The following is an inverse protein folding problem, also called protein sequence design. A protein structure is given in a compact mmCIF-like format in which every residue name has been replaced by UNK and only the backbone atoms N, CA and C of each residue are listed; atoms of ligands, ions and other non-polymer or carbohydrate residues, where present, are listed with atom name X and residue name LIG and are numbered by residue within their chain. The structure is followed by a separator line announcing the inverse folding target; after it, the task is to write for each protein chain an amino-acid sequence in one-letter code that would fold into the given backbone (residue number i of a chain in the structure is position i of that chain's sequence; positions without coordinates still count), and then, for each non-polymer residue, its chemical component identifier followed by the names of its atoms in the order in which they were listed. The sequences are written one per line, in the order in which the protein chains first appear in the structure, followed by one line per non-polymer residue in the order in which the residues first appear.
data_IF_166730503541
#
_entry.id   IF_166730503541
#
_cell.length_a   1.000
_cell.length_b   1.000
_cell.length_c   1.000
_cell.angle_alpha   90.00
_cell.angle_beta   90.00
_cell.angle_gamma   90.00
#
_symmetry.space_group_name_H-M   'P 1'
#
loop_
_entity.id
_entity.type
_entity.pdbx_description
1 polymer ?
#
# COMPACT_ATOMS: atom_id res chain seq x y z
N UNK A 1 -5.99 8.84 -26.75
CA UNK A 1 -7.07 9.62 -27.30
C UNK A 1 -7.66 8.87 -28.57
N UNK A 2 -8.95 8.55 -28.79
CA UNK A 2 -9.16 8.14 -30.03
C UNK A 2 -9.40 9.20 -31.24
N UNK A 3 -9.49 9.04 -32.43
CA UNK A 3 -9.17 10.03 -33.64
C UNK A 3 -10.74 10.50 -33.52
N UNK A 4 -11.90 9.90 -33.34
CA UNK A 4 -13.00 9.90 -33.31
C UNK A 4 -13.69 10.34 -31.84
N UNK A 5 -13.04 10.17 -30.73
CA UNK A 5 -13.79 10.51 -29.65
C UNK A 5 -12.37 11.65 -28.45
N UNK A 6 -12.24 12.62 -28.82
CA UNK A 6 -11.01 12.98 -28.50
C UNK A 6 -11.57 13.60 -26.71
N UNK A 7 -13.19 13.48 -26.73
CA UNK A 7 -13.55 14.25 -25.00
C UNK A 7 -13.48 12.66 -24.51
N UNK A 8 -12.96 11.51 -24.41
CA UNK A 8 -12.86 10.42 -23.56
C UNK A 8 -11.66 9.82 -23.30
N UNK A 9 -11.50 9.88 -22.44
CA UNK A 9 -10.41 8.63 -21.98
C UNK A 9 -10.83 7.61 -21.45
N UNK A 10 -10.02 6.56 -22.03
CA UNK A 10 -10.54 5.14 -21.26
C UNK A 10 -9.11 4.63 -20.27
N UNK A 11 -9.18 4.01 -19.06
CA UNK A 11 -8.28 3.62 -18.67
C UNK A 11 -9.02 2.06 -18.05
N UNK A 12 -7.72 1.13 -18.07
CA UNK A 12 -7.91 -0.16 -18.23
C UNK A 12 -6.81 -0.92 -17.14
N UNK A 13 -7.18 -1.37 -15.67
CA UNK A 13 -6.42 -1.94 -14.75
C UNK A 13 -6.25 -3.42 -15.33
N UNK A 14 -4.53 -3.95 -15.37
CA UNK A 14 -4.16 -5.41 -15.15
C UNK A 14 -2.46 -5.55 -14.52
N UNK A 15 -2.63 -5.49 -13.46
CA UNK A 15 -1.28 -5.39 -12.09
C UNK A 15 -1.24 -4.48 -12.11
N UNK A 16 -0.96 -3.28 -12.20
CA UNK A 16 -0.35 -1.92 -12.20
C UNK A 16 -1.89 -1.36 -11.71
N UNK A 17 -1.54 -0.79 -10.56
CA UNK A 17 -2.72 0.10 -9.56
C UNK A 17 -2.93 1.61 -10.65
N UNK A 18 -4.14 1.61 -10.76
CA UNK A 18 -4.94 2.89 -11.62
C UNK A 18 -6.23 3.53 -10.92
N UNK A 19 -6.36 4.79 -10.48
CA UNK A 19 -7.22 5.43 -10.19
C UNK A 19 -8.22 6.35 -10.93
N UNK A 20 -8.97 6.99 -10.15
CA UNK A 20 -10.07 7.87 -10.94
C UNK A 20 -10.31 8.85 -10.12
N UNK A 21 -10.15 10.35 -10.34
CA UNK A 21 -10.36 11.26 -9.33
C UNK A 21 -11.48 12.26 -9.76
N UNK A 22 -12.02 12.75 -9.37
CA UNK A 22 -13.05 13.38 -9.47
C UNK A 22 -13.08 14.72 -8.83
N UNK A 23 -13.81 15.70 -9.78
CA UNK A 23 -13.74 17.24 -9.65
C UNK A 23 -14.72 17.84 -9.97
N UNK A 24 -15.35 19.08 -9.87
CA UNK A 24 -16.41 19.77 -10.14
C UNK A 24 -16.63 20.17 -11.73
N UNK A 25 -15.32 20.04 -12.49
CA UNK A 25 -15.12 20.38 -13.86
C UNK A 25 -14.39 19.48 -14.44
N UNK A 26 -13.70 18.57 -14.18
CA UNK A 26 -13.23 17.98 -15.04
C UNK A 26 -13.14 16.21 -14.27
N UNK A 27 -12.09 15.41 -14.85
CA UNK A 27 -12.22 14.23 -14.18
C UNK A 27 -11.29 13.67 -14.25
N UNK A 28 -9.61 12.97 -13.73
CA UNK A 28 -8.19 12.61 -13.61
C UNK A 28 -8.35 10.87 -13.43
N UNK A 29 -7.42 10.27 -14.71
CA UNK A 29 -6.76 9.20 -14.26
C UNK A 29 -5.40 9.20 -13.91
N UNK A 30 -4.76 8.33 -12.92
CA UNK A 30 -3.76 8.29 -12.38
C UNK A 30 -3.52 7.21 -11.63
N UNK A 31 -2.26 6.84 -11.59
CA UNK A 31 -1.95 5.01 -10.96
C UNK A 31 -2.05 5.20 -9.74
N UNK A 32 -2.29 5.72 -9.05
CA UNK A 32 -2.85 6.24 -7.45
C UNK A 32 -3.24 7.30 -6.67
N UNK A 33 -3.93 7.37 -5.36
CA UNK A 33 -3.95 8.69 -4.79
C UNK A 33 -3.26 9.86 -4.50
N UNK A 34 -1.57 9.58 -4.63
CA UNK A 34 -0.99 10.52 -4.28
C UNK A 34 -0.83 11.07 -6.14
N UNK A 35 -0.84 10.57 -6.67
CA UNK A 35 -0.47 11.15 -8.10
C UNK A 35 -1.78 12.35 -8.57
N UNK A 36 -2.58 12.36 -7.84
CA UNK A 36 -3.79 12.93 -8.61
C UNK A 36 -4.37 13.58 -7.15
N UNK A 37 -3.34 13.77 -6.00
CA UNK A 37 -4.00 14.55 -4.65
C UNK A 37 -3.64 16.01 -4.88
N UNK A 38 -2.95 16.60 -5.79
CA UNK A 38 -3.36 17.86 -6.15
C UNK A 38 -4.53 18.48 -7.47
N UNK A 39 -4.89 17.61 -7.50
CA UNK A 39 -5.94 18.00 -8.48
C UNK A 39 -7.64 17.58 -7.32
N UNK A 40 -7.61 16.36 -6.54
CA UNK A 40 -8.48 16.04 -6.18
C UNK A 40 -8.33 15.09 -4.73
N UNK A 41 -9.30 15.42 -3.40
CA UNK A 41 -9.40 14.18 -2.78
C UNK A 41 -10.31 13.10 -2.75
N UNK A 42 -11.32 12.90 -4.43
CA UNK A 42 -12.16 12.40 -3.58
C UNK A 42 -11.82 11.29 -5.28
N UNK A 43 -11.31 9.77 -4.71
CA UNK A 43 -11.12 8.69 -6.10
C UNK A 43 -11.88 7.16 -6.07
N UNK A 44 -11.78 6.71 -7.06
CA UNK A 44 -11.74 5.42 -6.93
C UNK A 44 -11.35 4.40 -7.18
N UNK A 45 -10.86 3.56 -6.66
CA UNK A 45 -9.75 2.52 -7.25
C UNK A 45 -10.00 1.34 -8.36
N UNK A 46 -9.66 0.86 -9.20
CA UNK A 46 -9.68 -0.22 -9.95
C UNK A 46 -9.36 -1.16 -9.55
N UNK A 47 -10.39 -2.88 -9.39
CA UNK A 47 -9.83 -3.50 -9.48
C UNK A 47 -9.04 -3.93 -10.58
N UNK A 48 -8.20 -5.64 -10.38
CA UNK A 48 -7.83 -5.89 -11.54
C UNK A 48 -8.31 -6.90 -12.52
N UNK A 49 -8.65 -6.23 -13.83
CA UNK A 49 -9.23 -6.75 -14.84
C UNK A 49 -10.48 -5.68 -15.31
N UNK A 50 -10.51 -4.54 -14.34
CA UNK A 50 -11.37 -3.39 -14.84
C UNK A 50 -11.29 -2.59 -15.63
N UNK A 51 -12.10 -1.79 -16.15
CA UNK A 51 -11.79 -0.99 -16.88
C UNK A 51 -12.59 0.35 -16.94
N UNK A 52 -12.07 1.90 -16.93
CA UNK A 52 -13.04 3.16 -16.77
C UNK A 52 -13.40 3.85 -18.31
N UNK A 53 -14.28 4.55 -18.63
CA UNK A 53 -14.79 5.43 -19.51
C UNK A 53 -14.91 6.76 -19.07
N UNK A 54 -13.78 7.52 -18.43
CA UNK A 54 -14.12 9.13 -18.28
C UNK A 54 -14.09 9.94 -19.21
N UNK A 55 -15.25 10.88 -18.94
CA UNK A 55 -15.27 12.64 -19.88
C UNK A 55 -14.73 13.51 -19.02
N UNK A 56 -15.20 14.61 -19.22
CA UNK A 56 -15.55 15.79 -18.37
C UNK A 56 -16.60 15.80 -17.20
N UNK A 57 -17.14 14.92 -17.39
CA UNK A 57 -18.93 15.20 -16.52
C UNK A 57 -18.86 13.84 -15.81
N UNK A 58 -18.61 13.05 -16.61
CA UNK A 58 -19.36 10.99 -16.15
C UNK A 58 -18.14 10.55 -16.07
N UNK A 59 -18.11 9.21 -15.31
CA UNK A 59 -16.93 8.08 -14.72
C UNK A 59 -18.36 6.83 -15.31
N UNK A 60 -17.71 5.83 -15.67
CA UNK A 60 -18.00 4.52 -16.07
C UNK A 60 -16.89 3.58 -15.53
N UNK A 61 -17.67 2.59 -14.87
CA UNK A 61 -16.88 1.49 -14.79
C UNK A 61 -17.25 0.28 -15.14
N UNK A 62 -16.82 -0.59 -15.50
CA UNK A 62 -16.83 -2.00 -16.31
C UNK A 62 -15.93 -3.17 -15.54
N UNK A 63 -16.91 -4.33 -15.25
CA UNK A 63 -16.02 -5.32 -14.86
C UNK A 63 -15.30 -6.25 -16.07
N UNK A 64 -14.72 -7.40 -15.75
CA UNK A 64 -13.97 -8.55 -17.04
C UNK A 64 -15.11 -8.59 -17.80
N UNK A 65 -16.31 -8.69 -17.54
CA UNK A 65 -16.96 -9.38 -18.36
C UNK A 65 -18.17 -8.36 -18.96
N UNK A 66 -17.58 -6.76 -19.07
CA UNK A 66 -18.18 -6.06 -20.03
C UNK A 66 -19.45 -5.41 -19.06
N UNK A 67 -19.65 -5.75 -17.31
CA UNK A 67 -21.08 -5.60 -17.17
C UNK A 67 -20.55 -3.93 -16.22
N UNK A 68 -20.92 -3.13 -16.66
CA UNK A 68 -21.22 -1.96 -15.58
C UNK A 68 -21.22 -2.18 -14.41
N UNK A 69 -20.90 -1.91 -13.39
CA UNK A 69 -20.86 -1.93 -12.49
C UNK A 69 -20.43 -0.14 -11.49
N UNK A 70 -20.52 -0.19 -9.78
CA UNK A 70 -20.42 1.39 -9.01
C UNK A 70 -19.61 0.91 -8.17
N UNK A 71 -18.65 2.21 -8.21
CA UNK A 71 -17.28 2.33 -7.40
C UNK A 71 -17.68 2.73 -6.77
N UNK A 72 -17.07 2.45 -5.13
CA UNK A 72 -17.43 3.67 -4.21
C UNK A 72 -16.01 4.56 -4.31
N UNK A 73 -16.65 5.65 -3.93
CA UNK A 73 -15.65 6.81 -3.81
C UNK A 73 -15.03 7.43 -2.36
N UNK A 74 -13.95 7.53 -2.45
CA UNK A 74 -12.79 7.22 -1.21
C UNK A 74 -12.83 8.56 -0.91
N UNK A 75 -12.52 9.46 0.20
CA UNK A 75 -12.42 11.03 0.52
C UNK A 75 -10.69 10.60 1.39
N UNK A 76 -9.70 10.94 0.31
CA UNK A 76 -8.03 11.04 0.71
C UNK A 76 -8.21 12.19 1.97
N UNK A 77 -7.42 12.30 2.89
CA UNK A 77 -7.31 13.02 3.47
C UNK A 77 -6.21 13.57 3.55
N UNK A 78 -6.44 15.44 3.47
CA UNK A 78 -5.56 16.48 3.11
C UNK A 78 -4.76 16.61 4.15
N UNK A 79 -3.59 15.67 4.52
CA UNK A 79 -2.30 15.99 4.73
C UNK A 79 -1.23 16.95 4.24
N UNK A 80 -1.93 18.20 4.59
CA UNK A 80 -1.03 19.88 4.15
C UNK A 80 0.32 19.44 3.56
N UNK A 81 1.15 18.60 4.29
CA UNK A 81 2.31 18.93 4.66
C UNK A 81 2.89 18.15 3.28
N UNK A 82 2.59 17.26 3.01
CA UNK A 82 3.15 16.12 2.08
C UNK A 82 3.52 16.72 0.63
N UNK A 83 3.10 17.39 0.52
CA UNK A 83 3.41 17.62 -1.41
C UNK A 83 3.83 19.00 -1.48
N UNK A 84 4.03 19.57 -0.65
CA UNK A 84 4.95 21.06 -0.67
C UNK A 84 6.63 20.64 0.00
N UNK A 85 7.56 20.72 -1.17
CA UNK A 85 9.01 20.77 -0.62
C UNK A 85 9.14 21.60 0.36
N UNK A 86 8.45 22.74 0.73
CA UNK A 86 9.02 23.74 1.74
C UNK A 86 10.65 24.61 1.15
N UNK A 87 11.36 24.88 1.93
CA UNK A 87 12.87 25.36 1.66
C UNK A 87 13.54 24.45 1.30
N UNK A 88 13.28 23.79 1.23
CA UNK A 88 14.09 22.33 0.39
C UNK A 88 14.71 22.34 -0.75
N UNK A 89 15.62 22.23 -1.14
CA UNK A 89 15.91 21.89 -2.29
C UNK A 89 15.68 20.99 -3.43
N UNK A 90 15.43 19.76 -2.97
CA UNK A 90 14.21 18.29 -3.18
C UNK A 90 13.65 17.60 -2.23
N UNK A 91 12.73 16.77 -2.83
CA UNK A 91 11.78 16.14 -1.67
C UNK A 91 12.82 15.25 -0.71
N UNK A 92 13.80 14.79 -1.28
CA UNK A 92 15.05 13.59 -0.83
C UNK A 92 15.61 14.62 0.81
N UNK A 93 16.01 15.75 0.35
CA UNK A 93 16.75 16.68 1.21
C UNK A 93 15.39 16.59 2.67
N UNK A 94 14.37 17.40 1.88
CA UNK A 94 13.19 17.48 2.90
C UNK A 94 12.98 15.82 3.75
N UNK A 95 12.61 14.91 3.15
CA UNK A 95 12.60 13.84 3.91
C UNK A 95 13.78 13.40 5.06
N UNK A 96 15.13 13.63 4.77
CA UNK A 96 16.08 13.36 5.49
C UNK A 96 15.90 14.50 6.54
N UNK A 97 15.78 15.72 6.59
CA UNK A 97 15.25 16.55 7.61
C UNK A 97 14.20 16.39 8.46
N UNK A 98 13.17 15.28 8.13
CA UNK A 98 12.09 14.96 8.69
C UNK A 98 11.83 14.19 9.77
N UNK A 99 13.04 13.49 9.52
CA UNK A 99 13.02 12.15 10.04
C UNK A 99 13.13 12.00 11.47
N UNK A 100 13.20 13.07 12.11
CA UNK A 100 13.42 13.18 13.60
C UNK A 100 11.63 13.25 14.16
N UNK A 101 10.99 14.07 12.95
CA UNK A 101 9.05 14.33 13.82
C UNK A 101 8.57 13.07 13.14
N UNK A 102 9.41 12.50 11.87
CA UNK A 102 8.59 11.72 11.46
C UNK A 102 8.46 10.06 12.65
N UNK A 103 9.29 10.04 13.00
CA UNK A 103 10.29 9.17 14.33
C UNK A 103 9.39 9.39 15.48
N UNK A 104 9.12 10.18 15.92
CA UNK A 104 8.70 10.83 16.96
C UNK A 104 6.63 10.76 16.87
N UNK A 105 6.64 10.90 15.80
CA UNK A 105 5.00 10.82 14.94
C UNK A 105 4.59 9.36 15.29
N UNK A 106 5.44 8.24 14.92
CA UNK A 106 5.52 6.96 14.77
C UNK A 106 5.52 6.36 16.19
N UNK A 107 6.65 7.05 16.62
CA UNK A 107 6.99 6.22 18.38
C UNK A 107 5.56 6.66 19.08
N UNK A 108 4.93 8.01 18.76
CA UNK A 108 3.72 8.48 19.79
C UNK A 108 2.23 7.72 19.10
N UNK A 109 2.21 7.22 18.36
CA UNK A 109 0.96 6.45 17.41
C UNK A 109 0.86 5.13 18.10
N UNK A 110 2.57 4.45 18.32
CA UNK A 110 2.10 3.10 18.60
C UNK A 110 2.79 3.04 20.35
N UNK A 111 2.81 4.27 21.03
CA UNK A 111 3.47 3.93 22.26
C UNK A 111 2.73 4.59 22.84
N UNK A 112 2.13 4.15 24.18
CA UNK A 112 1.42 4.53 25.43
C UNK A 112 2.53 4.98 26.77
N UNK A 113 3.08 6.28 26.69
CA UNK A 113 3.83 6.70 27.54
C UNK A 113 3.63 6.98 29.11
N UNK A 114 2.25 6.63 29.12
CA UNK A 114 1.64 6.88 30.70
C UNK A 114 2.13 5.23 31.47
N UNK A 115 1.85 4.26 30.16
CA UNK A 115 1.42 2.80 30.77
C UNK A 115 3.12 2.24 30.41
N UNK A 116 3.69 3.17 30.04
CA UNK A 116 5.04 2.47 29.09
C UNK A 116 5.23 1.24 28.79
N UNK A 117 4.21 1.26 27.37
CA UNK A 117 3.64 -0.04 27.05
C UNK A 117 2.96 0.15 24.83
N UNK A 118 4.01 -0.85 24.48
CA UNK A 118 3.58 -0.59 23.07
C UNK A 118 1.86 -0.86 22.67
N UNK A 119 0.86 0.13 22.48
CA UNK A 119 -0.40 0.18 21.51
C UNK A 119 -0.56 -0.37 20.55
N UNK A 120 -0.83 -1.78 20.16
CA UNK A 120 -0.74 -1.92 18.91
C UNK A 120 -2.37 -2.59 18.89
N UNK A 121 -3.06 -1.88 18.32
CA UNK A 121 -4.69 -2.12 18.34
C UNK A 121 -5.25 -3.24 17.20
N UNK A 122 -6.09 -4.43 17.62
CA UNK A 122 -6.47 -5.29 16.95
C UNK A 122 -5.39 -6.23 16.39
N UNK A 123 -4.20 -6.70 16.65
CA UNK A 123 -3.36 -7.13 16.56
C UNK A 123 -4.26 -8.88 16.36
N UNK A 124 -4.85 -9.27 14.90
CA UNK A 124 -5.58 -10.84 15.00
C UNK A 124 -4.59 -11.76 15.39
N UNK A 125 -3.31 -11.85 15.84
CA UNK A 125 -2.90 -13.13 15.85
C UNK A 125 -1.89 -12.85 17.34
N UNK A 126 -2.07 -14.15 18.28
CA UNK A 126 -1.34 -14.09 19.55
C UNK A 126 -0.14 -14.39 19.03
N UNK A 127 0.63 -13.87 19.41
CA UNK A 127 2.49 -14.12 19.00
C UNK A 127 2.81 -15.61 19.12
N UNK A 128 2.35 -16.22 20.10
CA UNK A 128 2.68 -18.08 20.53
C UNK A 128 2.16 -19.02 19.57
N UNK A 129 1.28 -18.47 18.20
CA UNK A 129 0.34 -18.83 17.60
C UNK A 129 1.49 -18.92 16.08
N UNK A 130 2.67 -17.76 15.82
CA UNK A 130 3.51 -17.63 14.97
C UNK A 130 4.99 -18.31 15.30
N UNK A 131 5.27 -19.56 14.60
CA UNK A 131 6.57 -20.26 14.27
C UNK A 131 7.50 -19.37 13.91
N UNK A 132 7.55 -18.50 12.85
CA UNK A 132 8.30 -17.89 12.02
C UNK A 132 7.47 -16.79 11.27
N UNK A 133 8.26 -15.61 10.98
CA UNK A 133 7.94 -14.44 10.46
C UNK A 133 9.12 -14.59 9.11
N UNK A 134 7.78 -14.14 7.94
CA UNK A 134 9.00 -14.05 6.51
C UNK A 134 8.60 -12.36 6.31
N UNK A 135 9.64 -11.62 6.22
CA UNK A 135 9.65 -9.80 6.38
C UNK A 135 9.79 -9.83 4.32
N UNK A 136 8.77 -9.36 4.21
CA UNK A 136 8.91 -8.76 1.90
C UNK A 136 8.84 -8.06 1.68
N UNK A 137 9.75 -7.26 1.27
CA UNK A 137 9.93 -5.86 0.27
C UNK A 137 10.47 -5.93 -0.87
N UNK A 138 10.78 -4.96 -1.45
CA UNK A 138 11.77 -4.08 -2.29
C UNK A 138 12.64 -2.84 -2.38
N UNK A 139 13.56 -3.29 -2.92
CA UNK A 139 14.33 -1.81 -2.49
C UNK A 139 15.06 -1.32 -0.98
N UNK A 140 14.49 -0.20 -0.79
CA UNK A 140 14.91 0.23 0.39
C UNK A 140 14.06 -0.51 1.55
N UNK A 141 12.63 -0.64 1.31
CA UNK A 141 12.04 -1.27 1.90
C UNK A 141 12.59 -2.72 2.71
N UNK A 142 12.99 -4.03 1.41
CA UNK A 142 13.71 -4.66 1.56
C UNK A 142 15.19 -4.78 2.47
N UNK A 143 16.16 -3.47 2.34
CA UNK A 143 16.66 -3.49 3.74
C UNK A 143 16.17 -2.76 4.96
N UNK A 144 15.14 -2.20 5.27
CA UNK A 144 14.85 -2.24 6.69
C UNK A 144 14.57 -3.90 6.80
N UNK A 145 13.69 -4.67 6.28
CA UNK A 145 13.48 -5.88 6.48
C UNK A 145 14.80 -6.59 6.68
N UNK A 146 16.01 -6.39 6.12
CA UNK A 146 17.28 -7.35 6.80
C UNK A 146 17.91 -6.67 7.89
N UNK A 147 17.71 -5.35 8.26
CA UNK A 147 17.81 -4.67 9.88
C UNK A 147 16.68 -5.17 10.72
N UNK A 148 15.34 -5.24 10.49
CA UNK A 148 14.80 -5.91 11.70
C UNK A 148 14.92 -7.24 11.61
N UNK A 149 15.11 -8.34 10.63
CA UNK A 149 15.77 -9.83 11.10
C UNK A 149 16.47 -9.84 12.08
N UNK A 150 17.30 -9.17 12.34
CA UNK A 150 17.96 -9.41 13.60
C UNK A 150 17.52 -8.21 14.52
N UNK A 151 17.00 -7.65 14.73
CA UNK A 151 16.28 -7.32 16.55
C UNK A 151 15.31 -8.40 16.52
N UNK A 152 14.36 -9.11 15.26
CA UNK A 152 13.63 -10.00 15.87
C UNK A 152 14.61 -10.92 16.38
N UNK A 153 15.43 -11.54 16.19
CA UNK A 153 16.30 -12.93 16.09
C UNK A 153 16.83 -12.76 17.86
N UNK A 154 17.43 -11.15 18.39
CA UNK A 154 17.75 -10.75 19.19
C UNK A 154 16.39 -10.64 20.48
N UNK A 155 15.20 -9.71 20.11
CA UNK A 155 14.47 -9.53 21.11
C UNK A 155 13.29 -10.69 21.22
N UNK A 156 13.28 -11.78 20.30
CA UNK A 156 12.08 -12.79 20.41
C UNK A 156 12.86 -14.19 19.81
N UNK A 157 12.11 -15.37 20.43
CA UNK A 157 12.43 -16.45 20.05
C UNK A 157 11.78 -17.82 18.90
N UNK A 158 11.52 -16.22 17.89
CA UNK A 158 10.98 -16.58 16.39
C UNK A 158 11.76 -16.61 15.67
N UNK A 159 11.82 -17.58 14.49
CA UNK A 159 12.65 -17.50 13.20
C UNK A 159 11.85 -16.33 12.07
N UNK A 160 13.03 -15.89 11.80
CA UNK A 160 12.94 -14.91 11.18
C UNK A 160 13.72 -14.97 9.60
N UNK A 161 12.85 -14.77 8.52
CA UNK A 161 13.74 -15.28 7.14
C UNK A 161 12.66 -13.51 6.37
N UNK A 162 13.85 -13.20 5.38
CA UNK A 162 13.60 -12.17 4.45
C UNK A 162 13.64 -12.48 3.25
N UNK A 163 12.69 -12.25 1.79
CA UNK A 163 12.80 -11.95 0.93
C UNK A 163 12.33 -11.06 0.10
N UNK A 164 13.24 -10.88 -1.10
CA UNK A 164 12.97 -9.65 -1.62
C UNK A 164 11.41 -9.97 -2.74
N UNK A 165 10.39 -9.12 -3.18
CA UNK A 165 9.14 -9.57 -3.19
C UNK A 165 9.35 -9.94 -4.78
N UNK A 166 10.07 -9.41 -5.95
CA UNK A 166 10.40 -9.28 -7.07
C UNK A 166 10.47 -11.16 -7.62
N UNK A 167 11.72 -11.41 -6.38
CA UNK A 167 11.87 -12.98 -6.47
C UNK A 167 11.07 -14.26 -5.97
N UNK A 168 10.30 -13.85 -4.76
CA UNK A 168 9.54 -14.02 -4.25
C UNK A 168 8.45 -14.72 -5.22
N UNK A 169 7.70 -13.99 -5.68
CA UNK A 169 6.66 -14.05 -6.54
C UNK A 169 6.60 -15.22 -7.89
N UNK A 170 8.19 -15.36 -8.06
CA UNK A 170 8.40 -16.73 -9.23
C UNK A 170 8.88 -17.67 -8.64
N UNK A 171 9.39 -18.06 -7.30
CA UNK A 171 9.77 -19.27 -6.50
C UNK A 171 8.71 -20.15 -6.28
N UNK A 172 8.92 -21.48 -6.43
CA UNK A 172 8.25 -22.57 -5.57
C UNK A 172 8.39 -22.39 -4.05
N UNK A 173 7.33 -21.50 -3.68
CA UNK A 173 7.02 -21.41 -2.32
C UNK A 173 6.31 -22.61 -1.40
N UNK A 174 6.67 -23.34 -0.16
CA UNK A 174 6.04 -23.70 1.04
C UNK A 174 5.24 -23.29 1.73
N UNK A 175 4.17 -23.00 1.66
CA UNK A 175 3.49 -21.86 2.59
C UNK A 175 2.82 -22.87 3.56
N UNK A 176 2.68 -22.32 5.28
CA UNK A 176 2.49 -22.58 6.36
C UNK A 176 1.91 -21.37 7.61
N UNK A 177 0.44 -22.10 7.62
CA UNK A 177 -0.53 -21.38 8.36
C UNK A 177 0.23 -21.03 9.57
N UNK A 178 1.10 -21.61 10.37
CA UNK A 178 1.86 -20.94 11.52
C UNK A 178 2.81 -19.77 11.15
N UNK A 179 3.36 -19.46 9.73
CA UNK A 179 4.24 -18.27 9.48
C UNK A 179 2.95 -16.91 9.80
N UNK A 180 3.60 -15.74 9.52
CA UNK A 180 3.55 -14.58 9.37
C UNK A 180 3.86 -14.21 8.25
N UNK A 181 3.55 -13.79 7.26
CA UNK A 181 3.76 -13.09 6.25
C UNK A 181 3.62 -11.16 6.02
N UNK A 182 4.76 -10.62 6.30
CA UNK A 182 4.58 -9.40 6.23
C UNK A 182 5.62 -8.41 5.23
N UNK A 183 4.64 -7.85 4.68
CA UNK A 183 5.15 -6.95 3.40
C UNK A 183 5.44 -5.50 3.53
N UNK A 184 6.47 -4.67 3.42
CA UNK A 184 6.53 -3.72 3.72
C UNK A 184 7.17 -3.26 2.27
N UNK A 185 6.43 -1.88 2.11
CA UNK A 185 6.10 -0.94 1.41
C UNK A 185 5.95 0.78 1.92
N UNK A 186 6.77 1.36 1.46
CA UNK A 186 6.34 2.87 1.84
C UNK A 186 4.90 3.22 0.66
N UNK A 187 4.87 3.27 -0.25
CA UNK A 187 3.75 3.62 -1.20
C UNK A 187 2.54 2.59 -0.88
N UNK A 188 2.48 1.35 -0.56
CA UNK A 188 1.99 0.60 -0.69
C UNK A 188 1.13 0.07 -2.01
N UNK A 189 1.96 0.33 -2.97
CA UNK A 189 1.40 0.50 -4.57
C UNK A 189 2.61 -0.87 -5.06
N UNK A 190 3.62 -0.87 -4.49
CA UNK A 190 4.64 -1.30 -5.33
C UNK A 190 4.37 -3.12 -5.83
N UNK A 191 4.60 -2.83 -7.01
CA UNK A 191 3.64 -4.06 -8.12
C UNK A 191 4.20 -5.27 -7.77
N UNK A 192 5.94 -5.82 -7.32
CA UNK A 192 6.46 -7.40 -6.98
C UNK A 192 5.45 -7.30 -5.38
N UNK A 193 5.71 -6.18 -4.73
CA UNK A 193 5.04 -6.20 -3.42
C UNK A 193 3.70 -7.07 -3.19
N UNK A 194 2.92 -6.08 -4.07
CA UNK A 194 1.16 -7.02 -4.67
C UNK A 194 1.07 -7.98 -4.92
N UNK A 195 2.00 -8.33 -6.07
CA UNK A 195 2.14 -9.67 -6.12
C UNK A 195 2.42 -10.84 -5.60
N UNK A 196 3.15 -10.85 -4.31
CA UNK A 196 4.07 -11.55 -3.60
C UNK A 196 2.92 -11.53 -2.39
N UNK A 197 1.90 -10.24 -1.79
CA UNK A 197 0.97 -10.29 -0.87
C UNK A 197 -0.61 -11.68 -1.75
N UNK A 198 -0.54 -11.06 -3.38
CA UNK A 198 -1.84 -12.14 -3.51
C UNK A 198 -1.46 -13.76 -3.94
N UNK A 199 -0.28 -13.77 -4.32
CA UNK A 199 0.32 -15.00 -3.86
C UNK A 199 0.26 -15.77 -2.73
N UNK A 200 0.04 -14.82 -1.10
CA UNK A 200 0.11 -15.58 0.20
C UNK A 200 -1.36 -15.76 0.32
N UNK A 201 -2.23 -14.51 -0.30
CA UNK A 201 -3.85 -14.62 0.23
C UNK A 201 -4.27 -15.79 -0.64
N UNK A 202 -3.94 -15.98 -2.04
CA UNK A 202 -4.44 -17.39 -2.65
C UNK A 202 -3.91 -18.66 -1.85
N UNK A 203 -2.88 -18.65 -1.18
CA UNK A 203 -2.53 -19.64 -0.21
C UNK A 203 -3.21 -19.78 1.50
N UNK A 204 -4.07 -18.80 1.49
CA UNK A 204 -4.87 -18.29 2.86
C UNK A 204 -3.68 -18.29 4.13
N UNK A 205 -2.60 -18.29 3.93
CA UNK A 205 -1.96 -18.00 4.90
C UNK A 205 -1.91 -16.76 5.43
N UNK A 206 -1.53 -16.18 6.80
CA UNK A 206 -1.54 -15.00 7.74
C UNK A 206 -0.60 -13.30 6.72
N UNK A 207 -1.44 -12.52 6.69
CA UNK A 207 -0.85 -11.55 5.90
C UNK A 207 -0.77 -10.46 6.65
N UNK A 208 0.37 -9.37 6.88
CA UNK A 208 0.30 -8.04 7.48
C UNK A 208 1.04 -7.23 6.62
N UNK A 209 0.79 -5.67 6.67
CA UNK A 209 1.00 -4.99 5.65
C UNK A 209 1.43 -3.78 6.55
N UNK A 210 3.14 -3.30 6.27
CA UNK A 210 3.66 -2.13 7.12
C UNK A 210 3.56 -1.20 6.03
N UNK A 211 2.60 -0.13 5.57
CA UNK A 211 2.49 1.07 4.55
C UNK A 211 2.25 2.34 4.87
N UNK A 212 2.61 3.29 4.45
CA UNK A 212 2.28 4.44 5.34
C UNK A 212 1.05 5.04 3.90
N UNK A 213 0.97 4.62 3.55
CA UNK A 213 -0.82 5.10 2.32
C UNK A 213 -1.59 3.88 2.80
N UNK A 214 -2.37 4.09 3.77
CA UNK A 214 -3.64 2.85 3.87
C UNK A 214 -4.55 2.83 2.98
N UNK A 215 -4.88 3.72 2.33
CA UNK A 215 -5.55 3.41 1.24
C UNK A 215 -5.10 2.24 -0.17
N UNK A 216 -3.90 2.61 -0.24
CA UNK A 216 -3.04 1.52 -0.91
C UNK A 216 -3.69 0.36 -1.36
N UNK A 217 -2.71 -0.04 -2.52
CA UNK A 217 -4.04 -1.69 -3.22
C UNK A 217 -3.00 -2.53 -1.93
N UNK A 218 -1.63 -2.56 -1.44
CA UNK A 218 -1.25 -3.77 -0.33
C UNK A 218 -2.43 -3.73 0.97
N UNK A 219 -2.12 -2.22 1.38
CA UNK A 219 -2.89 -2.28 2.49
C UNK A 219 -4.70 -2.98 2.38
N UNK A 220 -5.17 -2.61 1.26
CA UNK A 220 -6.32 -3.04 1.21
C UNK A 220 -6.46 -4.51 1.22
N UNK A 221 -5.61 -4.97 0.61
CA UNK A 221 -5.57 -6.99 0.49
C UNK A 221 -4.62 -7.28 1.38
N UNK A 222 -4.24 -6.77 2.68
CA UNK A 222 -3.89 -7.69 3.99
C UNK A 222 -4.61 -7.96 4.69
N UNK A 223 -4.56 -8.93 5.38
CA UNK A 223 -5.82 -9.05 6.62
C UNK A 223 -5.29 -8.37 7.94
N UNK A 224 -4.10 -7.75 7.93
CA UNK A 224 -3.88 -6.73 9.05
C UNK A 224 -2.87 -5.99 7.81
N UNK A 225 -3.12 -4.46 8.48
CA UNK A 225 -2.10 -3.17 8.39
C UNK A 225 -1.71 -2.50 9.53
N UNK A 226 -0.64 -2.02 9.37
CA UNK A 226 0.02 -1.04 10.43
C UNK A 226 0.54 0.17 9.56
N UNK A 227 -0.11 1.28 9.65
CA UNK A 227 0.03 2.13 9.04
C UNK A 227 1.58 2.98 9.23
#
# INVERSE_FOLDING_TARGET
IFKNFSNIIIGARRGSPLAVGYSKEENYLGSDSYALKSMTNKISYLDDGELCILDKDNVEFYDVNQKKINKKIHTVSDDENISDKGDYKNFMSKEIFEQPTTIKKCLNEYTDSLKKDINIYNFPIKPNDIKKIILIGCGTAYHSCLVAKYWFEELTNIDVEIDIASEFRYRKLKFNDKNLYIFVSQSGETADTAAALDICKKNKVKTCAIVNVIESTIARNADWVLP
#
